data_IF_921874186047
#
_entry.id   IF_921874186047
#
_cell.length_a   1.000
_cell.length_b   1.000
_cell.length_c   1.000
_cell.angle_alpha   90.00
_cell.angle_beta   90.00
_cell.angle_gamma   90.00
#
_symmetry.space_group_name_H-M   'P 1'
#
loop_
_entity.id
_entity.type
_entity.pdbx_description
1 polymer ?
#
# COMPACT_ATOMS: atom_id res chain seq x y z
N UNK A 1 12.03 -2.10 9.33
CA UNK A 1 12.27 -2.97 8.51
C UNK A 1 13.53 -1.91 7.10
N UNK A 2 14.00 -2.69 6.90
CA UNK A 2 15.04 -2.47 5.44
C UNK A 2 14.34 -2.55 3.90
N UNK A 3 14.04 -1.34 3.23
CA UNK A 3 13.41 -1.32 1.95
C UNK A 3 14.42 -1.15 1.22
N UNK A 4 14.28 -1.92 -0.25
CA UNK A 4 15.21 -1.74 -1.72
C UNK A 4 14.65 -1.52 -3.04
N UNK A 5 14.95 -0.96 -3.88
CA UNK A 5 13.91 -1.11 -4.70
C UNK A 5 14.73 -2.01 -5.68
N UNK A 6 14.55 -2.70 -6.84
CA UNK A 6 15.30 -3.33 -7.59
C UNK A 6 16.42 -3.13 -8.33
N UNK A 7 16.69 -1.68 -8.42
CA UNK A 7 18.47 -1.81 -8.31
C UNK A 7 19.18 -1.24 -7.37
N UNK A 8 19.08 -1.30 -6.44
CA UNK A 8 19.34 -1.05 -4.85
C UNK A 8 19.65 0.96 -4.80
N UNK A 9 19.14 1.48 -5.80
CA UNK A 9 19.21 3.09 -5.85
C UNK A 9 18.33 3.80 -4.27
N UNK A 10 17.50 3.51 -4.27
CA UNK A 10 16.65 3.72 -3.50
C UNK A 10 16.38 2.68 -1.97
N UNK A 11 17.28 3.08 -1.43
CA UNK A 11 17.02 2.61 0.09
C UNK A 11 16.70 3.23 0.63
N UNK A 12 16.14 2.65 2.09
CA UNK A 12 15.89 2.84 3.14
C UNK A 12 15.68 2.62 4.82
N UNK A 13 15.39 2.68 5.98
CA UNK A 13 14.93 1.98 6.83
C UNK A 13 13.54 2.36 7.57
N UNK A 14 12.24 2.01 7.66
CA UNK A 14 11.23 2.29 8.43
C UNK A 14 11.39 2.72 9.76
N UNK A 15 10.72 3.33 10.35
CA UNK A 15 11.28 3.80 11.94
C UNK A 15 10.48 2.44 12.56
N UNK A 16 9.35 1.86 11.82
CA UNK A 16 8.81 0.95 12.74
C UNK A 16 9.31 -0.15 12.41
N UNK A 17 9.58 -1.40 13.19
CA UNK A 17 10.01 -2.81 13.07
C UNK A 17 9.52 -3.69 12.27
N UNK A 18 8.07 -3.54 12.20
CA UNK A 18 6.84 -4.51 11.59
C UNK A 18 6.17 -3.45 10.95
N UNK A 19 5.01 -4.03 9.74
CA UNK A 19 4.05 -3.40 9.35
C UNK A 19 3.08 -2.49 10.32
N UNK A 20 2.14 -1.86 10.37
CA UNK A 20 1.32 -1.51 11.01
C UNK A 20 0.35 -2.55 10.15
N UNK A 21 -0.24 -2.27 9.35
CA UNK A 21 -1.11 -4.15 8.52
C UNK A 21 -0.41 -4.01 7.39
N UNK A 22 -1.14 -5.44 7.11
CA UNK A 22 -0.65 -5.86 5.86
C UNK A 22 -1.66 -6.25 4.68
N UNK A 23 -1.70 -5.47 3.84
CA UNK A 23 -2.86 -5.90 2.74
C UNK A 23 -2.18 -6.46 0.74
N UNK A 24 -3.16 -7.54 0.84
CA UNK A 24 -2.77 -8.13 -0.55
C UNK A 24 -3.71 -7.66 -1.64
N UNK A 25 -3.87 -6.53 -2.41
CA UNK A 25 -4.79 -5.76 -2.98
C UNK A 25 -4.79 -6.27 -4.70
N UNK A 26 -6.03 -6.57 -4.78
CA UNK A 26 -6.86 -7.27 -6.37
C UNK A 26 -6.64 -6.52 -6.91
N UNK A 27 -7.31 -5.00 -6.77
CA UNK A 27 -8.32 -3.94 -7.48
C UNK A 27 -7.10 -3.33 -8.99
N UNK A 28 -8.13 -3.67 -10.15
CA UNK A 28 -7.80 -3.45 -11.51
C UNK A 28 -6.68 -2.03 -11.52
N UNK A 29 -6.69 -0.90 -10.36
CA UNK A 29 -5.55 0.48 -10.38
C UNK A 29 -4.41 0.05 -9.79
N UNK A 30 -4.16 -0.94 -8.70
CA UNK A 30 -3.00 -1.79 -8.09
C UNK A 30 -2.29 -2.56 -9.33
N UNK A 31 -3.10 -3.27 -9.69
CA UNK A 31 -2.58 -4.45 -11.08
C UNK A 31 -2.09 -3.67 -12.00
N UNK A 32 -2.60 -2.41 -12.96
CA UNK A 32 -2.12 -1.65 -14.09
C UNK A 32 -1.21 -0.53 -13.54
N UNK A 33 -0.74 -0.31 -12.32
CA UNK A 33 0.03 1.00 -11.80
C UNK A 33 1.62 0.55 -12.45
N UNK A 34 1.93 1.03 -13.68
CA UNK A 34 3.44 0.64 -14.25
C UNK A 34 4.25 2.24 -13.87
N UNK A 35 5.20 2.22 -14.04
CA UNK A 35 6.53 3.28 -13.71
C UNK A 35 6.29 4.92 -14.38
N UNK A 36 5.25 5.29 -13.32
CA UNK A 36 5.91 7.10 -13.52
C UNK A 36 4.75 7.50 -12.48
N UNK A 37 5.36 8.57 -11.94
CA UNK A 37 5.05 9.07 -10.48
C UNK A 37 3.76 10.10 -11.20
N UNK A 38 2.50 9.56 -10.96
CA UNK A 38 1.08 10.42 -10.81
C UNK A 38 0.23 10.24 -9.51
N UNK A 39 -0.44 11.35 -9.40
CA UNK A 39 -1.90 11.34 -8.38
C UNK A 39 -2.99 10.83 -9.56
N UNK A 40 -3.92 9.96 -8.34
CA UNK A 40 -4.66 9.64 -9.05
C UNK A 40 -6.27 9.84 -7.97
N UNK A 41 -7.40 9.60 -8.44
CA UNK A 41 -8.63 9.49 -7.20
C UNK A 41 -8.79 8.04 -6.43
N UNK A 42 -8.49 8.59 -5.56
CA UNK A 42 -9.21 7.45 -4.66
C UNK A 42 -10.67 7.36 -4.40
N UNK A 43 -11.28 6.23 -3.92
CA UNK A 43 -12.75 5.95 -4.03
C UNK A 43 -13.53 6.49 -3.15
N UNK A 44 -12.80 7.42 -1.73
CA UNK A 44 -12.98 7.75 -1.16
C UNK A 44 -13.37 9.20 -0.76
N UNK A 45 -13.11 9.82 -2.53
CA UNK A 45 -12.97 11.24 -2.82
C UNK A 45 -11.81 11.83 -2.30
N UNK A 46 -10.82 11.32 -2.28
CA UNK A 46 -9.34 11.96 -1.93
C UNK A 46 -8.06 11.55 -2.94
N UNK A 47 -6.77 11.92 -2.87
CA UNK A 47 -6.28 11.36 -3.93
C UNK A 47 -5.19 10.49 -3.34
N UNK A 48 -4.03 9.84 -4.09
CA UNK A 48 -2.76 8.93 -3.27
C UNK A 48 -1.74 9.21 -4.39
N UNK A 49 -0.93 9.58 -3.93
CA UNK A 49 0.56 10.04 -4.17
C UNK A 49 1.28 8.46 -4.40
N UNK A 50 1.85 8.36 -5.51
CA UNK A 50 2.12 7.11 -5.88
C UNK A 50 4.13 7.10 -5.89
N UNK A 51 4.89 7.17 -5.60
CA UNK A 51 6.79 7.25 -5.95
C UNK A 51 7.22 5.73 -6.24
N UNK A 52 8.23 6.42 -7.20
CA UNK A 52 8.38 5.21 -8.06
C UNK A 52 10.22 6.01 -7.99
N UNK A 53 11.09 4.49 -7.99
CA UNK A 53 12.69 4.66 -8.10
C UNK A 53 12.77 5.16 -9.69
N UNK A 54 13.25 6.27 -10.12
CA UNK A 54 13.25 6.64 -11.40
C UNK A 54 14.15 6.31 -12.36
N UNK A 55 14.93 5.54 -11.62
CA UNK A 55 16.27 4.28 -12.70
C UNK A 55 15.49 3.08 -12.91
N UNK A 56 14.80 2.24 -11.98
CA UNK A 56 14.52 0.99 -12.40
C UNK A 56 12.71 0.96 -12.56
N UNK A 57 12.20 2.31 -12.13
CA UNK A 57 10.86 2.31 -12.07
C UNK A 57 9.97 1.50 -10.99
N UNK A 58 10.48 1.05 -10.13
CA UNK A 58 9.62 0.53 -9.13
C UNK A 58 9.28 1.41 -7.94
N UNK A 59 7.97 0.88 -8.23
CA UNK A 59 6.80 1.61 -7.42
C UNK A 59 7.43 1.49 -6.08
N UNK A 60 8.11 2.46 -5.17
CA UNK A 60 8.74 2.52 -3.43
C UNK A 60 7.61 2.25 -2.68
N UNK A 61 6.37 3.68 -2.73
CA UNK A 61 5.51 3.52 -1.60
C UNK A 61 4.43 4.82 -2.39
N UNK A 62 3.41 4.49 -1.50
CA UNK A 62 2.74 5.53 -2.00
C UNK A 62 1.46 6.43 -0.60
N UNK A 63 1.05 7.50 -0.71
CA UNK A 63 0.56 8.38 0.58
C UNK A 63 -0.47 8.64 0.37
N UNK A 64 -1.46 8.94 1.00
CA UNK A 64 -3.19 8.93 0.77
C UNK A 64 -3.17 10.35 1.27
N UNK A 65 -3.70 11.04 1.07
CA UNK A 65 -4.29 12.51 0.87
C UNK A 65 -5.72 12.36 1.42
N UNK A 66 -6.51 12.95 2.71
CA UNK A 66 -8.11 13.29 2.67
C UNK A 66 -8.76 14.61 1.79
N UNK A 67 -9.71 14.26 1.78
CA UNK A 67 -10.23 15.17 0.66
C UNK A 67 -10.03 16.60 0.66
N UNK A 68 -9.14 17.53 2.05
CA UNK A 68 -8.63 18.57 1.61
C UNK A 68 -7.64 18.42 1.38
N UNK A 69 -6.58 17.37 0.69
CA UNK A 69 -5.71 17.54 0.48
C UNK A 69 -4.62 16.98 1.80
N UNK A 70 -4.67 16.76 2.88
CA UNK A 70 -4.02 16.75 3.84
C UNK A 70 -3.13 15.08 3.81
N UNK A 71 -1.89 15.26 3.44
CA UNK A 71 -1.63 13.39 3.68
C UNK A 71 -1.20 12.87 5.50
N UNK A 72 -1.87 11.49 5.14
CA UNK A 72 -1.89 10.74 6.42
C UNK A 72 -0.16 10.91 6.87
N UNK A 73 -0.24 10.77 7.62
CA UNK A 73 1.08 10.51 8.68
C UNK A 73 1.66 9.26 8.17
N UNK A 74 1.07 8.36 7.77
CA UNK A 74 1.58 6.70 7.41
C UNK A 74 1.68 6.71 6.12
N UNK A 75 2.75 5.56 5.16
CA UNK A 75 2.55 5.48 3.94
C UNK A 75 2.74 3.87 3.95
N UNK A 76 2.23 3.70 3.01
CA UNK A 76 1.90 2.18 1.95
C UNK A 76 3.10 1.81 1.43
N UNK A 77 4.40 0.88 1.75
CA UNK A 77 5.62 0.68 1.25
C UNK A 77 5.15 -0.57 0.43
N UNK A 78 5.19 -0.43 -0.54
CA UNK A 78 5.46 -1.97 -1.97
C UNK A 78 6.20 -3.49 -0.56
N UNK A 79 5.47 -4.07 -0.72
CA UNK A 79 5.51 -5.54 0.47
C UNK A 79 6.74 -5.97 -0.17
N UNK A 80 6.86 -6.54 -1.64
CA UNK A 80 8.17 -6.91 -2.39
C UNK A 80 9.77 -5.86 -2.29
N UNK A 81 9.39 -5.00 -1.50
CA UNK A 81 10.48 -4.11 -1.37
C UNK A 81 11.24 -4.33 0.18
N UNK A 82 10.09 -4.58 0.96
CA UNK A 82 11.00 -4.75 2.42
C UNK A 82 11.68 -5.95 2.60
N UNK A 83 12.77 -6.09 2.90
CA UNK A 83 13.65 -7.32 2.78
C UNK A 83 13.41 -8.37 4.17
N UNK A 84 13.28 -9.41 3.76
CA UNK A 84 12.83 -10.46 4.78
C UNK A 84 10.97 -10.83 5.02
N UNK A 85 10.42 -9.44 4.68
CA UNK A 85 9.11 -9.53 4.92
C UNK A 85 8.12 -10.76 4.29
N UNK A 86 7.47 -11.54 4.82
CA UNK A 86 6.63 -12.65 4.91
C UNK A 86 5.24 -12.08 4.61
N UNK A 87 5.10 -12.57 3.39
CA UNK A 87 3.19 -12.04 3.09
C UNK A 87 2.26 -13.39 3.69
N UNK A 88 2.29 -14.31 4.12
CA UNK A 88 1.46 -15.36 4.64
C UNK A 88 0.14 -14.63 5.52
N UNK A 89 0.65 -13.84 6.18
CA UNK A 89 -0.66 -13.26 6.80
C UNK A 89 -1.30 -11.88 6.53
N UNK A 90 -0.94 -11.73 5.15
CA UNK A 90 -1.80 -10.47 3.99
C UNK A 90 -3.01 -10.47 4.01
N UNK A 91 -3.63 -9.69 4.29
CA UNK A 91 -5.32 -9.53 4.40
C UNK A 91 -5.33 -9.20 3.01
N UNK A 92 -6.41 -9.90 2.56
CA UNK A 92 -6.83 -10.13 0.70
C UNK A 92 -7.78 -8.94 0.57
N UNK A 93 -7.82 -7.96 0.10
CA UNK A 93 -8.73 -6.77 -0.14
C UNK A 93 -8.71 -6.59 -1.70
N UNK A 94 -9.88 -6.58 -2.13
CA UNK A 94 -10.90 -6.10 -3.41
C UNK A 94 -10.91 -7.66 -4.39
N UNK A 95 -11.13 -8.43 -3.74
CA UNK A 95 -11.33 -9.89 -3.92
C UNK A 95 -12.33 -10.22 -4.65
N UNK A 96 -12.86 -9.80 -5.19
CA UNK A 96 -14.15 -9.78 -6.27
C UNK A 96 -13.12 -9.28 -7.46
N UNK A 97 -12.29 -9.03 -7.44
CA UNK A 97 -11.14 -8.32 -8.80
C UNK A 97 -10.39 -9.30 -8.36
N UNK A 98 -9.93 -10.45 -8.25
CA UNK A 98 -9.25 -11.31 -7.79
C UNK A 98 -8.61 -12.15 -9.43
N UNK A 99 -7.48 -11.75 -9.91
CA UNK A 99 -7.31 -12.61 -10.64
C UNK A 99 -6.48 -13.93 -10.46
N UNK A 100 -5.86 -14.39 -9.32
CA UNK A 100 -5.48 -15.84 -8.96
C UNK A 100 -6.95 -16.21 -7.33
N UNK A 101 -6.45 -17.11 -6.95
CA UNK A 101 -6.97 -17.68 -6.43
C UNK A 101 -6.50 -17.35 -5.03
N UNK A 102 -7.66 -16.62 -4.23
CA UNK A 102 -7.16 -15.84 -2.86
C UNK A 102 -6.94 -17.54 -1.99
N UNK A 103 -5.83 -17.22 -0.93
CA UNK A 103 -5.62 -18.62 -0.73
C UNK A 103 -6.71 -18.72 0.23
N UNK A 104 -6.68 -20.33 0.55
CA UNK A 104 -8.03 -20.81 1.62
C UNK A 104 -7.04 -20.51 3.60
N UNK A 105 -8.93 -19.91 4.34
CA UNK A 105 -8.63 -19.64 5.41
C UNK A 105 -7.63 -18.27 5.45
N UNK A 106 -7.23 -17.53 4.25
CA UNK A 106 -6.30 -16.06 4.39
C UNK A 106 -8.20 -14.89 4.67
N UNK A 107 -7.35 -13.89 5.50
CA UNK A 107 -8.57 -12.78 6.04
C UNK A 107 -8.96 -12.12 4.50
N UNK A 108 -10.17 -11.90 4.11
CA UNK A 108 -10.56 -11.29 2.76
C UNK A 108 -11.59 -10.76 2.98
N UNK A 109 -11.75 -9.39 2.05
CA UNK A 109 -12.37 -8.82 1.77
C UNK A 109 -12.74 -8.05 0.52
N UNK A 110 -14.04 -8.56 -0.28
CA UNK A 110 -14.44 -8.28 -1.34
C UNK A 110 -14.29 -7.03 -2.17
N UNK A 111 -14.13 -6.01 -1.34
CA UNK A 111 -13.78 -4.10 -1.63
C UNK A 111 -12.42 -3.97 -0.38
N UNK A 112 -12.76 -2.57 -0.11
CA UNK A 112 -11.54 -2.03 0.96
C UNK A 112 -12.20 -2.14 2.47
N UNK A 113 -11.24 -2.79 3.47
CA UNK A 113 -11.60 -3.61 4.38
C UNK A 113 -12.53 -2.46 5.39
N UNK A 114 -13.11 -3.14 6.17
CA UNK A 114 -14.33 -2.17 6.69
C UNK A 114 -13.26 -1.22 8.24
N UNK A 115 -12.28 -1.48 8.56
CA UNK A 115 -11.49 -0.26 9.19
C UNK A 115 -10.11 -0.34 8.43
N UNK A 116 -9.59 1.00 8.84
CA UNK A 116 -7.98 0.92 8.25
C UNK A 116 -8.00 1.68 9.86
N UNK A 117 -6.13 1.15 10.27
CA UNK A 117 -5.45 1.15 11.40
C UNK A 117 -5.58 2.52 12.30
N UNK A 118 -5.80 3.58 10.98
CA UNK A 118 -6.24 5.00 11.76
C UNK A 118 -7.47 5.60 11.02
N UNK A 119 -8.57 5.20 10.45
CA UNK A 119 -10.08 5.86 10.73
C UNK A 119 -10.88 5.91 12.01
N UNK A 120 -10.01 5.26 13.09
CA UNK A 120 -11.01 6.01 14.27
C UNK A 120 -10.67 7.69 13.82
N UNK A 121 -12.40 8.22 13.69
CA UNK A 121 -12.52 9.89 14.50
C UNK A 121 -11.95 10.10 15.51
N UNK A 122 -11.11 9.46 16.06
CA UNK A 122 -10.37 10.02 17.75
C UNK A 122 -8.92 10.29 17.89
N UNK A 123 -8.40 11.14 16.96
CA UNK A 123 -7.37 12.02 17.89
C UNK A 123 -7.82 13.70 17.81
N UNK A 124 -8.81 14.05 18.72
CA UNK A 124 -8.65 14.85 18.95
C UNK A 124 -7.41 14.99 20.45
N UNK A 125 -6.61 16.17 20.16
CA UNK A 125 -5.83 16.71 20.79
C UNK A 125 -5.07 17.42 20.71
#
# INVERSE_FOLDING_TARGET
MDVECQCGTVTFKTPAPEPLDLYCCHCSQCRKQSASAFARPTKSGGYMDCYFCRLCGTRVFHRTHDEKGVPKSTVSIKGGLILGLKMDSGKHIWTSRSVVKVPEGAEKYDESPPTTPHSSKDSKA
#
